data_IF_323894303213
#
_entry.id   IF_323894303213
#
_cell.length_a   1.000
_cell.length_b   1.000
_cell.length_c   1.000
_cell.angle_alpha   90.00
_cell.angle_beta   90.00
_cell.angle_gamma   90.00
#
_symmetry.space_group_name_H-M   'P 1'
#
loop_
_entity.id
_entity.type
_entity.pdbx_description
1 polymer ?
#
# COMPACT_ATOMS: atom_id res chain seq x y z
N UNK A 1 -21.84 6.36 -18.51
CA UNK A 1 -22.94 5.62 -17.47
C UNK A 1 -22.56 6.74 -16.29
N UNK A 2 -22.69 7.66 -15.77
CA UNK A 2 -22.68 8.36 -14.28
C UNK A 2 -23.02 6.95 -13.67
N UNK A 3 -22.44 6.88 -12.54
CA UNK A 3 -22.67 6.57 -10.83
C UNK A 3 -23.76 7.67 -10.37
N UNK A 4 -24.71 7.00 -10.30
CA UNK A 4 -25.71 8.34 -9.06
C UNK A 4 -25.00 9.21 -8.36
N UNK A 5 -24.41 10.40 -8.28
CA UNK A 5 -24.15 11.24 -6.71
C UNK A 5 -25.39 11.43 -6.02
N UNK A 6 -25.14 10.69 -4.93
CA UNK A 6 -26.03 10.27 -3.95
C UNK A 6 -26.38 11.81 -3.04
N UNK A 7 -26.83 12.69 -3.15
CA UNK A 7 -27.14 13.82 -2.79
C UNK A 7 -27.45 13.87 -1.32
N UNK A 8 -26.98 13.19 -0.59
CA UNK A 8 -27.74 12.87 1.10
C UNK A 8 -26.82 12.84 1.60
N UNK A 9 -27.03 13.36 3.04
CA UNK A 9 -26.23 13.31 4.44
C UNK A 9 -25.40 12.19 4.61
N UNK A 10 -23.77 12.12 4.30
CA UNK A 10 -22.83 10.62 4.62
C UNK A 10 -23.21 10.28 5.99
N UNK A 11 -23.56 9.22 6.40
CA UNK A 11 -23.59 8.57 7.48
C UNK A 11 -22.78 7.59 7.73
N UNK A 12 -22.05 7.94 9.08
CA UNK A 12 -20.79 7.49 9.44
C UNK A 12 -21.32 6.28 10.07
N UNK A 13 -20.27 5.02 9.77
CA UNK A 13 -20.57 3.21 10.11
C UNK A 13 -20.34 2.92 11.64
N UNK A 14 -21.85 2.73 12.31
CA UNK A 14 -21.94 2.63 13.65
C UNK A 14 -20.60 1.73 14.16
N UNK A 15 -19.97 1.06 13.53
CA UNK A 15 -18.92 0.12 14.49
C UNK A 15 -17.42 0.57 14.94
N UNK A 16 -17.48 1.18 13.54
CA UNK A 16 -15.84 2.11 13.81
C UNK A 16 -15.79 3.49 13.96
N UNK A 17 -16.89 4.04 13.07
CA UNK A 17 -17.14 5.80 13.11
C UNK A 17 -16.11 6.54 11.97
N UNK A 18 -15.20 5.32 11.11
CA UNK A 18 -14.35 6.14 10.28
C UNK A 18 -14.63 6.05 8.90
N UNK A 19 -15.42 5.44 7.98
CA UNK A 19 -16.31 5.51 6.80
C UNK A 19 -17.44 5.94 6.68
N UNK A 20 -17.90 6.74 5.87
CA UNK A 20 -19.28 7.21 5.60
C UNK A 20 -19.95 6.33 4.33
N UNK A 21 -20.87 6.63 4.56
CA UNK A 21 -22.07 5.79 3.45
C UNK A 21 -23.43 6.34 3.01
N UNK A 22 -23.58 7.06 2.24
CA UNK A 22 -25.19 7.70 1.84
C UNK A 22 -26.10 6.97 2.08
N UNK A 23 -26.22 5.36 2.30
CA UNK A 23 -27.15 4.71 2.57
C UNK A 23 -26.75 3.08 3.33
N UNK A 24 -27.83 2.78 3.78
CA UNK A 24 -27.56 0.87 4.73
C UNK A 24 -27.29 0.67 3.54
N UNK A 25 -27.73 0.74 2.16
CA UNK A 25 -27.26 -0.26 0.93
C UNK A 25 -25.49 -0.37 0.65
N UNK A 26 -25.19 0.77 0.35
CA UNK A 26 -23.80 1.01 0.37
C UNK A 26 -23.15 0.42 1.48
N UNK A 27 -23.57 0.67 2.39
CA UNK A 27 -22.56 -0.19 3.69
C UNK A 27 -23.05 -1.41 3.56
N UNK A 28 -24.13 -2.15 3.44
CA UNK A 28 -24.22 -3.68 3.03
C UNK A 28 -23.16 -4.39 2.09
N UNK A 29 -23.19 -3.57 0.69
CA UNK A 29 -22.75 -3.55 -0.11
C UNK A 29 -21.21 -3.81 -0.44
N UNK A 30 -20.35 -2.89 0.49
CA UNK A 30 -19.24 -2.62 1.31
C UNK A 30 -18.70 -3.10 2.34
N UNK A 31 -19.73 -4.06 2.67
CA UNK A 31 -19.35 -4.23 4.18
C UNK A 31 -18.55 -6.18 3.91
N UNK A 32 -18.61 -6.92 2.91
CA UNK A 32 -17.61 -7.66 2.93
C UNK A 32 -16.17 -7.33 3.19
N UNK A 33 -15.87 -6.26 2.13
CA UNK A 33 -14.70 -5.20 2.16
C UNK A 33 -14.32 -4.70 3.64
N UNK A 34 -15.21 -4.14 4.26
CA UNK A 34 -15.34 -3.19 5.74
C UNK A 34 -14.67 -3.91 6.83
N UNK A 35 -15.87 -5.34 6.73
CA UNK A 35 -15.87 -5.92 8.27
C UNK A 35 -14.55 -6.10 8.50
N UNK A 36 -13.36 -6.56 7.78
CA UNK A 36 -12.03 -6.57 8.50
C UNK A 36 -11.40 -6.03 9.04
N UNK A 37 -11.84 -4.63 8.90
CA UNK A 37 -11.35 -3.49 9.52
C UNK A 37 -12.49 -1.97 9.95
N UNK A 38 -13.42 -2.76 10.35
CA UNK A 38 -14.21 -2.44 11.28
C UNK A 38 -14.29 -2.18 12.18
N UNK A 39 -13.40 -1.29 13.61
CA UNK A 39 -13.11 -1.32 14.55
C UNK A 39 -13.23 0.40 15.05
N UNK A 40 -13.78 0.28 16.14
CA UNK A 40 -13.15 1.80 17.12
C UNK A 40 -11.68 1.73 17.31
N UNK A 41 -10.75 2.04 16.68
CA UNK A 41 -9.34 2.40 17.14
C UNK A 41 -9.06 3.55 18.69
N UNK A 42 -8.32 2.81 19.22
CA UNK A 42 -7.87 3.24 20.59
C UNK A 42 -6.63 4.57 20.46
N UNK A 43 -6.50 5.51 21.10
CA UNK A 43 -6.10 6.80 20.89
C UNK A 43 -4.14 6.21 20.15
N UNK A 44 -4.21 5.07 21.07
CA UNK A 44 -2.58 4.55 20.40
C UNK A 44 -2.16 3.36 19.47
N UNK A 45 -3.76 2.97 19.04
CA UNK A 45 -3.50 2.18 17.78
C UNK A 45 -3.75 2.73 16.41
N UNK A 46 -2.91 1.91 15.11
CA UNK A 46 -3.36 2.48 14.04
C UNK A 46 -3.74 1.21 13.11
N UNK A 47 -4.16 1.36 12.02
CA UNK A 47 -3.42 0.31 11.20
C UNK A 47 -2.11 0.41 10.13
N UNK A 48 -1.60 -0.75 10.13
CA UNK A 48 -0.58 -1.15 9.65
C UNK A 48 -0.43 -1.96 8.46
N UNK A 49 -0.15 -2.29 7.50
CA UNK A 49 0.53 -3.26 6.23
C UNK A 49 1.24 -4.75 6.83
N UNK A 50 1.20 -5.61 7.28
CA UNK A 50 2.33 -6.73 7.18
C UNK A 50 2.43 -7.05 5.45
N UNK A 51 3.65 -7.10 5.13
CA UNK A 51 4.14 -7.72 3.45
C UNK A 51 4.70 -8.67 3.64
N UNK A 52 4.31 -9.64 2.95
CA UNK A 52 4.79 -11.01 3.70
C UNK A 52 5.48 -10.96 2.40
N UNK A 53 6.94 -12.05 2.87
CA UNK A 53 7.98 -12.48 1.79
C UNK A 53 7.06 -13.67 1.39
N UNK A 54 7.87 -14.48 0.27
CA UNK A 54 7.46 -15.65 -0.29
C UNK A 54 7.29 -16.68 0.62
N UNK A 55 7.77 -16.97 1.89
CA UNK A 55 8.07 -17.93 2.90
C UNK A 55 6.49 -17.71 3.43
N UNK A 56 6.61 -16.37 4.32
CA UNK A 56 5.38 -16.44 4.64
C UNK A 56 4.22 -16.02 4.01
N UNK A 57 4.13 -15.89 2.40
CA UNK A 57 2.83 -15.99 1.29
C UNK A 57 2.97 -17.47 1.37
N UNK A 58 4.03 -18.32 1.13
CA UNK A 58 3.48 -19.92 0.96
C UNK A 58 2.64 -20.97 2.15
N UNK A 59 2.89 -20.11 3.53
CA UNK A 59 2.26 -20.57 4.35
C UNK A 59 0.63 -20.21 4.80
N UNK A 60 0.51 -19.42 3.18
CA UNK A 60 -1.07 -18.92 3.47
C UNK A 60 -1.74 -19.93 2.44
N UNK A 61 -3.38 -20.12 3.04
CA UNK A 61 -4.01 -21.50 1.69
C UNK A 61 -4.06 -20.39 0.22
N UNK A 62 -3.83 -21.33 -0.87
CA UNK A 62 -3.81 -20.65 -2.29
C UNK A 62 -4.86 -20.20 -2.41
N UNK A 63 -5.33 -18.80 -2.80
CA UNK A 63 -6.55 -18.01 -3.39
C UNK A 63 -6.63 -18.09 -4.93
N UNK A 64 -7.53 -17.45 -5.66
CA UNK A 64 -7.57 -16.60 -7.08
C UNK A 64 -7.50 -15.36 -7.09
N UNK A 65 -7.26 -14.52 -5.66
CA UNK A 65 -6.45 -13.27 -5.41
C UNK A 65 -4.98 -13.07 -6.41
N UNK A 66 -4.65 -12.13 -7.09
CA UNK A 66 -3.42 -11.76 -7.19
C UNK A 66 -2.23 -12.12 -6.07
N UNK A 67 -0.95 -12.30 -6.50
CA UNK A 67 0.00 -12.67 -5.40
C UNK A 67 0.03 -11.47 -4.78
N UNK A 68 0.08 -10.55 -5.59
CA UNK A 68 0.39 -9.04 -4.65
C UNK A 68 -0.41 -8.79 -3.50
N UNK A 69 -2.03 -8.71 -3.87
CA UNK A 69 -3.10 -8.66 -2.95
C UNK A 69 -3.13 -10.11 -1.80
N UNK A 70 -2.32 -11.11 -1.65
CA UNK A 70 -2.49 -11.70 -0.86
C UNK A 70 -0.86 -11.55 -0.03
N UNK A 71 0.16 -10.81 -0.42
CA UNK A 71 0.79 -10.50 0.14
C UNK A 71 0.63 -9.53 1.15
N UNK A 72 -0.53 -8.45 1.10
CA UNK A 72 -0.48 -7.10 1.92
C UNK A 72 -1.67 -7.93 2.94
N UNK A 73 -1.18 -7.64 4.39
CA UNK A 73 -2.10 -8.04 5.06
C UNK A 73 -2.54 -6.97 6.20
N UNK A 74 -3.97 -6.87 6.74
CA UNK A 74 -3.95 -5.55 7.35
C UNK A 74 -3.18 -5.83 8.88
N UNK A 75 -2.88 -5.78 9.90
CA UNK A 75 -1.98 -5.68 10.73
C UNK A 75 -3.04 -4.01 11.90
N UNK A 76 -2.99 -4.44 13.00
CA UNK A 76 -3.14 -3.54 13.89
C UNK A 76 -1.86 -3.06 14.70
N UNK A 77 -1.21 -1.94 14.90
CA UNK A 77 -0.07 -1.47 15.70
C UNK A 77 -0.34 -0.28 16.52
N UNK A 78 0.29 -0.74 17.82
CA UNK A 78 0.22 0.13 18.96
C UNK A 78 1.29 1.47 18.15
N UNK A 79 1.46 2.91 18.64
CA UNK A 79 1.81 3.93 18.07
C UNK A 79 3.47 3.52 18.88
N UNK A 80 3.53 2.91 19.74
CA UNK A 80 4.99 2.59 20.30
C UNK A 80 5.59 1.53 19.21
N UNK A 81 4.92 1.18 18.76
CA UNK A 81 5.79 0.36 17.57
C UNK A 81 7.46 0.94 17.58
N UNK A 82 8.31 0.09 16.98
CA UNK A 82 9.52 0.54 16.73
C UNK A 82 9.53 1.38 15.38
N UNK A 83 8.40 0.75 14.20
CA UNK A 83 8.63 1.27 12.85
C UNK A 83 8.40 3.00 12.88
N UNK A 84 7.61 3.34 14.29
CA UNK A 84 7.81 5.15 14.24
C UNK A 84 8.91 5.71 14.77
N UNK A 85 10.05 4.91 15.25
CA UNK A 85 11.42 5.33 15.58
C UNK A 85 12.10 5.18 14.60
N UNK A 86 12.50 3.92 14.39
CA UNK A 86 13.43 3.49 13.59
C UNK A 86 13.20 2.83 11.86
N UNK A 87 11.95 2.69 11.45
CA UNK A 87 10.80 2.58 10.28
C UNK A 87 11.78 3.61 9.50
N UNK A 88 12.12 2.94 7.94
CA UNK A 88 12.76 3.95 6.89
C UNK A 88 11.44 5.01 6.08
N UNK A 89 11.69 6.05 5.90
CA UNK A 89 10.92 6.87 5.27
C UNK A 89 10.79 6.10 3.56
N UNK A 90 9.65 5.93 3.00
CA UNK A 90 9.66 5.21 1.60
C UNK A 90 9.77 6.63 0.73
N UNK A 91 10.86 7.21 0.32
CA UNK A 91 10.39 8.44 -0.18
C UNK A 91 10.20 8.97 -1.81
N UNK A 92 10.30 7.42 -2.63
CA UNK A 92 9.04 8.01 -3.64
C UNK A 92 7.77 8.09 -3.16
N UNK A 93 7.54 7.41 -2.14
CA UNK A 93 6.15 7.42 -1.65
C UNK A 93 5.90 8.78 -1.19
N UNK A 94 6.89 9.55 -0.28
CA UNK A 94 6.70 10.85 0.14
C UNK A 94 6.62 11.75 -0.97
N UNK A 95 7.36 11.59 -2.32
CA UNK A 95 7.53 12.66 -3.15
C UNK A 95 5.97 12.97 -3.70
N UNK A 96 5.30 11.77 -4.02
CA UNK A 96 3.44 12.09 -4.22
C UNK A 96 2.57 12.02 -3.44
N UNK A 97 2.96 12.41 -2.08
CA UNK A 97 2.34 12.76 -1.02
C UNK A 97 1.76 11.68 -0.03
N UNK A 98 1.99 10.79 0.09
CA UNK A 98 1.41 9.08 0.61
C UNK A 98 2.84 8.70 1.43
N UNK A 99 2.95 9.30 2.54
CA UNK A 99 4.48 8.89 3.13
C UNK A 99 3.84 7.45 3.97
N UNK A 100 4.47 6.55 3.66
CA UNK A 100 5.01 5.83 4.03
C UNK A 100 6.46 5.41 4.75
N UNK A 101 6.21 4.85 6.52
CA UNK A 101 6.98 4.15 6.89
C UNK A 101 7.37 2.73 6.49
N UNK A 102 8.40 2.44 6.69
CA UNK A 102 8.94 0.43 5.87
C UNK A 102 9.46 -0.11 7.26
N UNK A 103 9.53 -1.27 7.82
CA UNK A 103 10.46 -1.95 9.04
C UNK A 103 10.57 -2.89 8.31
N UNK A 104 11.49 -3.58 8.55
CA UNK A 104 11.89 -4.87 8.54
C UNK A 104 12.60 -5.22 9.74
N UNK A 105 12.18 -6.34 10.48
CA UNK A 105 13.61 -6.91 11.67
C UNK A 105 14.54 -7.54 11.08
N UNK A 106 15.13 -7.48 9.96
CA UNK A 106 16.04 -8.10 9.53
C UNK A 106 17.14 -6.58 9.65
N UNK A 107 16.48 -5.44 8.41
CA UNK A 107 17.49 -4.58 8.10
C UNK A 107 17.38 -3.86 9.55
N UNK A 108 16.28 -3.23 10.56
CA UNK A 108 16.69 -2.62 11.54
C UNK A 108 17.29 -2.82 12.94
N UNK A 109 16.61 -4.48 12.94
CA UNK A 109 17.20 -5.45 14.35
C UNK A 109 17.93 -6.41 14.09
N UNK A 110 18.82 -6.51 13.13
CA UNK A 110 20.12 -7.24 12.40
C UNK A 110 19.44 -9.14 12.34
N UNK A 111 17.81 -9.01 12.85
CA UNK A 111 17.85 -10.29 12.81
C UNK A 111 18.16 -11.25 11.68
N UNK A 112 18.17 -12.63 11.82
CA UNK A 112 18.59 -13.74 10.70
C UNK A 112 17.44 -13.71 9.25
N UNK A 113 17.58 -13.89 8.48
CA UNK A 113 16.71 -13.85 7.37
C UNK A 113 16.62 -15.11 6.84
N UNK A 114 15.27 -15.46 6.16
CA UNK A 114 15.48 -17.17 6.00
C UNK A 114 15.55 -16.31 4.33
N UNK A 115 16.09 -15.86 3.57
CA UNK A 115 16.16 -15.74 2.39
C UNK A 115 15.14 -15.57 1.48
N UNK A 116 13.75 -15.55 1.59
CA UNK A 116 12.62 -16.24 0.99
C UNK A 116 12.12 -14.44 -0.05
N UNK A 117 13.05 -13.29 -0.08
CA UNK A 117 12.49 -12.69 -0.48
C UNK A 117 10.82 -11.61 -0.67
N UNK A 118 11.39 -10.46 -0.58
CA UNK A 118 10.02 -9.63 -0.80
C UNK A 118 10.19 -8.10 -1.91
N UNK A 119 10.27 -8.92 -2.56
CA UNK A 119 10.08 -7.85 -4.27
C UNK A 119 9.37 -6.53 -3.89
N UNK A 120 7.95 -6.47 -3.47
CA UNK A 120 7.06 -5.51 -3.18
C UNK A 120 7.54 -4.65 -1.88
N UNK A 121 8.57 -4.81 -1.54
CA UNK A 121 9.21 -3.88 -0.18
C UNK A 121 9.90 -3.53 -0.58
N UNK A 122 11.19 -4.09 -1.53
CA UNK A 122 11.99 -3.40 -2.33
C UNK A 122 11.77 -2.27 -3.19
N UNK A 123 10.66 -2.29 -4.06
CA UNK A 123 10.12 -1.50 -5.08
C UNK A 123 9.28 -0.14 -3.84
N UNK A 124 8.93 -0.64 -2.85
CA UNK A 124 8.28 0.45 -1.79
C UNK A 124 9.50 1.78 -1.43
N UNK A 125 10.79 1.13 -0.95
CA UNK A 125 11.93 1.84 -0.68
C UNK A 125 12.68 2.10 -1.73
N UNK A 126 12.60 2.39 -3.14
CA UNK A 126 13.74 2.70 -4.10
C UNK A 126 13.49 4.43 -3.68
N UNK A 127 14.58 5.20 -3.76
CA UNK A 127 14.99 6.12 -3.68
C UNK A 127 14.79 7.17 -5.24
N UNK A 128 13.96 8.25 -5.18
CA UNK A 128 13.09 9.58 -5.96
C UNK A 128 14.23 9.40 -7.58
N UNK A 129 16.15 9.47 -6.82
CA UNK A 129 16.93 9.67 -8.10
C UNK A 129 17.13 8.55 -8.82
N UNK A 130 17.46 7.22 -8.42
CA UNK A 130 17.46 6.57 -9.65
C UNK A 130 16.71 5.45 -9.60
N UNK A 131 15.73 5.20 -8.74
CA UNK A 131 14.49 3.84 -8.96
C UNK A 131 15.21 2.76 -8.15
N UNK A 132 16.23 3.21 -7.40
CA UNK A 132 16.80 1.58 -6.04
C UNK A 132 16.91 2.02 -5.28
N UNK A 133 16.60 0.87 -4.65
CA UNK A 133 16.44 1.02 -3.07
C UNK A 133 18.02 0.37 -2.68
N UNK A 134 17.88 1.12 -1.47
CA UNK A 134 19.47 0.95 -0.86
C UNK A 134 19.72 -0.17 -0.63
N UNK A 135 21.36 -0.22 -0.09
CA UNK A 135 21.97 -1.75 -0.72
C UNK A 135 21.41 -2.80 -0.08
N UNK A 136 21.03 -2.67 1.31
CA UNK A 136 20.66 -3.44 2.23
C UNK A 136 19.18 -3.89 2.65
N UNK A 137 18.46 -3.00 1.12
CA UNK A 137 17.17 -3.35 0.97
C UNK A 137 16.69 -4.59 -0.28
N UNK A 138 18.47 -4.34 -0.87
CA UNK A 138 18.52 -5.09 -2.43
C UNK A 138 19.11 -6.61 -2.15
N UNK A 139 20.62 -6.29 -1.88
CA UNK A 139 21.59 -7.36 -2.47
C UNK A 139 22.13 -7.77 -1.20
N UNK A 140 22.48 -6.60 0.16
CA UNK A 140 23.51 -7.30 1.21
C UNK A 140 22.40 -8.01 2.17
N UNK A 141 21.14 -7.85 2.36
CA UNK A 141 19.84 -8.35 3.36
C UNK A 141 18.24 -8.63 2.81
N UNK A 142 17.93 -9.78 2.74
CA UNK A 142 16.39 -9.90 2.49
C UNK A 142 16.03 -9.19 3.57
N UNK A 143 14.57 -8.26 3.13
CA UNK A 143 14.02 -7.64 4.17
C UNK A 143 13.45 -8.74 4.87
N UNK A 144 12.91 -9.96 4.37
CA UNK A 144 11.94 -10.58 4.92
C UNK A 144 10.84 -10.25 5.01
N UNK A 145 9.58 -10.54 6.00
CA UNK A 145 8.41 -9.62 6.18
C UNK A 145 8.79 -8.68 6.62
N UNK A 146 7.97 -7.47 5.92
CA UNK A 146 7.97 -6.29 6.50
C UNK A 146 6.88 -5.92 6.77
N UNK A 147 6.66 -4.79 7.90
CA UNK A 147 5.75 -4.02 8.48
C UNK A 147 5.59 -2.37 7.60
N UNK A 148 4.73 -2.29 7.44
CA UNK A 148 4.10 -0.87 6.52
C UNK A 148 3.28 -0.08 6.84
N UNK A 149 3.68 1.33 7.52
CA UNK A 149 2.57 2.28 8.20
C UNK A 149 2.44 3.62 7.31
N UNK A 150 1.37 4.12 7.58
CA UNK A 150 1.37 6.00 6.80
C UNK A 150 2.13 6.90 8.67
N UNK A 151 3.03 7.74 7.66
CA UNK A 151 3.48 8.55 8.92
C UNK A 151 2.79 9.33 9.34
N UNK A 152 1.56 10.08 8.63
CA UNK A 152 1.31 11.02 9.51
C UNK A 152 -0.30 10.15 10.16
N UNK A 153 0.05 9.19 10.44
CA UNK A 153 -1.39 8.30 10.81
C UNK A 153 -2.52 7.94 10.18
N UNK A 154 -2.66 8.41 9.17
CA UNK A 154 -3.89 8.43 8.20
C UNK A 154 -4.27 6.36 7.78
N UNK A 155 -5.23 6.19 7.23
CA UNK A 155 -5.56 5.43 7.05
C UNK A 155 -4.60 4.46 5.83
N UNK A 156 -4.04 3.05 5.86
CA UNK A 156 -3.52 2.37 5.10
C UNK A 156 -4.34 1.06 4.52
N UNK A 157 -4.73 0.99 3.39
CA UNK A 157 -5.70 0.07 2.77
C UNK A 157 -4.97 -0.60 1.97
N UNK A 158 -5.27 -2.36 1.82
CA UNK A 158 -4.56 -3.30 0.76
C UNK A 158 -4.74 -2.56 -0.43
N UNK A 159 -5.74 -2.27 -0.45
CA UNK A 159 -5.95 -2.04 -2.26
C UNK A 159 -4.71 -0.52 -2.72
N UNK A 160 -4.73 0.38 -1.37
CA UNK A 160 -4.14 1.31 -1.60
C UNK A 160 -2.26 1.24 -1.92
N UNK A 161 -1.67 0.06 -0.96
CA UNK A 161 -0.90 -0.51 -0.85
C UNK A 161 -0.21 -1.13 -1.81
N UNK A 162 -1.12 -1.81 -2.87
CA UNK A 162 -1.24 -2.69 -3.94
C UNK A 162 -0.88 -1.70 -5.30
N UNK A 163 -1.86 -0.74 -5.10
CA UNK A 163 -2.01 0.58 -6.09
C UNK A 163 -0.31 1.50 -5.76
N UNK A 164 0.33 1.47 -5.08
CA UNK A 164 1.63 1.96 -4.74
C UNK A 164 2.95 0.98 -5.17
N UNK A 165 2.65 -0.58 -4.97
CA UNK A 165 3.35 -1.60 -5.47
C UNK A 165 3.28 -1.19 -6.94
N UNK A 166 1.89 -1.00 -7.62
CA UNK A 166 1.73 -1.36 -9.06
C UNK A 166 1.95 -0.16 -9.61
N UNK A 167 1.95 1.07 -8.96
CA UNK A 167 2.85 2.23 -9.46
C UNK A 167 4.37 2.56 -9.99
N UNK A 168 4.70 1.86 -8.95
CA UNK A 168 6.30 2.10 -8.61
C UNK A 168 7.11 0.33 -9.66
N UNK A 169 6.11 -0.29 -10.03
CA UNK A 169 6.87 -1.50 -10.70
C UNK A 169 6.48 -0.73 -11.92
N UNK A 170 5.72 -0.05 -12.45
CA UNK A 170 5.15 0.32 -13.96
C UNK A 170 6.51 1.32 -14.11
N UNK A 171 6.85 2.39 -12.83
CA UNK A 171 8.18 3.40 -13.00
C UNK A 171 9.30 2.58 -13.32
N UNK A 172 9.82 1.33 -12.91
CA UNK A 172 10.52 0.49 -12.87
C UNK A 172 11.17 -0.16 -14.26
N UNK A 173 9.73 -0.63 -14.86
CA UNK A 173 9.90 -1.40 -15.58
C UNK A 173 9.60 -0.21 -17.01
N UNK A 174 9.29 0.92 -16.93
CA UNK A 174 8.76 1.74 -18.56
C UNK A 174 9.73 2.68 -18.21
N UNK A 175 9.79 3.61 -17.02
CA UNK A 175 10.57 4.60 -16.99
C UNK A 175 12.18 4.86 -16.25
N UNK A 176 12.66 3.87 -15.83
CA UNK A 176 13.54 4.04 -15.45
C UNK A 176 15.35 3.80 -16.03
N UNK A 177 14.57 3.48 -17.53
CA UNK A 177 15.54 2.86 -18.10
C UNK A 177 15.76 3.95 -18.90
N UNK A 178 15.47 4.89 -18.78
CA UNK A 178 15.84 5.85 -19.79
C UNK A 178 17.06 7.01 -19.10
N UNK A 179 17.74 7.52 -19.55
CA UNK A 179 18.26 7.54 -21.47
C UNK A 179 19.27 5.99 -21.77
N UNK A 180 19.65 5.30 -21.18
CA UNK A 180 20.20 4.61 -21.87
C UNK A 180 19.77 3.30 -22.13
N UNK A 181 18.56 3.15 -21.90
CA UNK A 181 17.70 1.68 -21.95
C UNK A 181 15.94 1.83 -22.64
N UNK A 182 15.11 1.57 -22.85
CA UNK A 182 13.32 1.29 -23.65
C UNK A 182 12.75 2.67 -22.54
N UNK A 183 13.51 3.11 -21.48
CA UNK A 183 12.70 4.14 -20.82
C UNK A 183 12.07 4.80 -21.31
N UNK A 184 10.72 5.45 -21.10
CA UNK A 184 10.12 6.65 -22.40
C UNK A 184 10.47 7.78 -21.56
N UNK A 185 11.20 8.02 -20.25
CA UNK A 185 11.05 9.32 -19.22
C UNK A 185 11.81 8.91 -18.19
N UNK A 186 12.70 10.43 -17.43
CA UNK A 186 13.10 9.85 -15.92
C UNK A 186 12.09 9.82 -15.02
N UNK A 187 12.22 8.81 -14.57
CA UNK A 187 11.42 7.67 -13.90
C UNK A 187 11.11 9.03 -12.24
N UNK A 188 12.21 9.61 -11.45
CA UNK A 188 12.42 10.12 -10.74
C UNK A 188 10.95 11.55 -10.73
N UNK A 189 10.92 11.94 -11.95
CA UNK A 189 9.99 13.15 -12.56
C UNK A 189 8.50 12.93 -12.74
N UNK A 190 8.46 11.66 -12.63
CA UNK A 190 7.13 11.53 -12.08
C UNK A 190 6.37 10.56 -11.21
N UNK A 191 7.22 10.77 -10.32
CA UNK A 191 7.03 10.79 -8.59
C UNK A 191 6.12 11.68 -7.68
N UNK A 192 4.90 12.61 -8.77
CA UNK A 192 4.64 13.69 -8.42
C UNK A 192 3.09 13.11 -7.57
N UNK A 193 2.67 14.00 -6.90
CA UNK A 193 0.96 13.67 -6.78
C UNK A 193 0.34 13.73 -7.42
N UNK A 194 -0.04 14.39 -8.86
CA UNK A 194 -0.93 14.87 -9.69
C UNK A 194 -0.50 13.07 -10.64
N UNK A 195 0.90 12.60 -11.26
CA UNK A 195 0.84 11.60 -11.64
C UNK A 195 0.19 10.33 -11.03
N UNK A 196 0.85 10.63 -9.23
CA UNK A 196 0.04 9.21 -8.63
C UNK A 196 -1.63 9.12 -8.87
N UNK A 197 -2.09 10.03 -8.67
CA UNK A 197 -3.82 10.19 -8.32
C UNK A 197 -4.35 10.21 -9.89
N UNK A 198 -3.65 10.39 -10.98
CA UNK A 198 -4.49 9.61 -12.31
C UNK A 198 -4.16 8.25 -12.26
N UNK A 199 -2.87 7.72 -12.14
CA UNK A 199 -2.34 6.20 -11.80
C UNK A 199 -3.39 5.95 -10.75
N UNK A 200 -3.48 6.11 -9.64
CA UNK A 200 -4.54 5.47 -8.50
C UNK A 200 -6.23 5.21 -8.78
N UNK A 201 -6.49 6.35 -9.45
CA UNK A 201 -7.56 6.46 -10.02
C UNK A 201 -8.13 5.70 -11.17
N UNK A 202 -7.46 5.57 -12.18
CA UNK A 202 -7.79 4.78 -13.47
C UNK A 202 -7.40 3.14 -12.70
N UNK A 203 -6.29 2.47 -12.09
CA UNK A 203 -5.88 1.43 -11.56
C UNK A 203 -7.09 0.72 -10.52
N UNK A 204 -7.81 1.76 -9.90
CA UNK A 204 -8.95 1.39 -9.04
C UNK A 204 -9.90 0.72 -10.14
N UNK A 205 -10.73 1.95 -10.92
CA UNK A 205 -11.38 1.91 -11.95
C UNK A 205 -11.39 0.02 -12.95
N UNK A 206 -9.73 0.30 -13.12
CA UNK A 206 -9.30 -1.30 -14.09
C UNK A 206 -9.88 -2.46 -12.97
N UNK A 207 -8.94 -2.63 -11.80
CA UNK A 207 -9.57 -3.25 -11.28
C UNK A 207 -11.14 -3.53 -10.93
N UNK A 208 -11.60 -3.08 -10.71
CA UNK A 208 -13.10 -3.60 -10.77
C UNK A 208 -13.86 -3.60 -11.21
N UNK A 209 -13.37 -3.61 -12.68
CA UNK A 209 -14.13 -3.55 -13.92
C UNK A 209 -13.66 -5.45 -14.64
N UNK A 210 -12.81 -5.68 -13.62
CA UNK A 210 -12.06 -7.17 -13.70
C UNK A 210 -13.49 -8.11 -12.39
N UNK A 211 -14.11 -7.44 -11.60
CA UNK A 211 -14.92 -7.66 -11.04
C UNK A 211 -14.04 -7.75 -9.04
N UNK A 212 -12.97 -7.40 -9.37
CA UNK A 212 -12.25 -7.02 -7.73
C UNK A 212 -12.67 -5.63 -7.01
N UNK A 213 -13.89 -6.26 -6.37
CA UNK A 213 -14.90 -5.33 -5.57
C UNK A 213 -14.26 -4.20 -4.67
N UNK A 214 -13.11 -5.28 -4.04
CA UNK A 214 -12.50 -4.16 -3.17
C UNK A 214 -11.71 -2.76 -3.44
N UNK A 215 -11.90 -2.72 -5.04
CA UNK A 215 -11.49 -1.52 -5.46
C UNK A 215 -12.33 -0.07 -6.20
N UNK A 216 -13.65 -0.30 -5.40
CA UNK A 216 -15.01 0.18 -5.72
C UNK A 216 -14.95 1.66 -5.68
N UNK A 217 -14.06 1.72 -4.34
CA UNK A 217 -14.32 3.13 -3.93
C UNK A 217 -12.43 3.91 -3.87
N UNK A 218 -12.16 4.66 -3.92
CA UNK A 218 -11.49 5.18 -4.29
C UNK A 218 -11.28 6.12 -2.83
N UNK A 219 -10.64 5.40 -1.80
CA UNK A 219 -10.41 6.07 -0.72
C UNK A 219 -9.15 7.06 -1.14
N UNK A 220 -9.40 8.26 -0.96
CA UNK A 220 -8.82 9.58 -1.49
C UNK A 220 -7.65 9.50 -0.91
N UNK A 221 -6.21 9.08 -1.18
CA UNK A 221 -5.03 8.48 -0.51
C UNK A 221 -4.36 9.77 0.53
N UNK A 222 -4.79 10.72 -0.82
CA UNK A 222 -4.07 11.83 -0.34
C UNK A 222 -4.88 13.12 0.46
#
# INVERSE_FOLDING_TARGET
MTAPFCSGELKACSGCGTVRYCSKKCQTEDWKVHKPVCRKLKSDEVWGIKLLCKRDLAAIPPSSEPEISRRIQHILLNKNHPIFRQGDLCPATQAYGFPLLIYSDVIHQGRQTQGSGNQPAVYLRIEVGNGLAPPDWQIVQDPDTCIVVRRDYKPLTREAMEACYAFHSMLLSDAYGWPEEEGWAPGGEHLTRAAFQLFYKKYYRDQNEVGRKQFKSVLRPL
#
